data_IF_333236720196
#
_entry.id   IF_333236720196
#
_cell.length_a   1.000
_cell.length_b   1.000
_cell.length_c   1.000
_cell.angle_alpha   90.00
_cell.angle_beta   90.00
_cell.angle_gamma   90.00
#
_symmetry.space_group_name_H-M   'P 1'
#
loop_
_entity.id
_entity.type
_entity.pdbx_description
1 polymer ?
#
# COMPACT_ATOMS: atom_id res chain seq x y z
N UNK A 1 10.03 14.01 -3.72
CA UNK A 1 9.33 13.15 -3.81
C UNK A 1 8.18 13.07 -4.30
N UNK A 2 7.57 12.95 -5.33
CA UNK A 2 5.61 13.32 -5.58
C UNK A 2 5.26 11.57 -5.86
N UNK A 3 4.43 11.59 -5.10
CA UNK A 3 3.32 10.18 -5.24
C UNK A 3 1.99 10.55 -6.15
N UNK A 4 2.46 10.00 -7.35
CA UNK A 4 1.52 9.86 -8.09
C UNK A 4 -0.02 9.19 -8.93
N UNK A 5 -0.67 9.64 -8.92
CA UNK A 5 -2.07 8.98 -9.38
C UNK A 5 -2.17 8.92 -10.74
N UNK A 6 -2.65 7.75 -10.96
CA UNK A 6 -3.44 7.14 -12.54
C UNK A 6 -4.61 6.60 -12.61
N UNK A 7 -5.33 7.42 -13.43
CA UNK A 7 -6.74 6.84 -13.32
C UNK A 7 -6.76 6.33 -15.08
N UNK A 8 -6.94 4.78 -14.56
CA UNK A 8 -7.63 4.48 -15.81
C UNK A 8 -9.11 3.70 -15.78
N UNK A 9 -9.92 4.15 -16.39
CA UNK A 9 -11.15 3.81 -16.86
C UNK A 9 -11.55 3.16 -18.33
N UNK A 10 -12.66 2.35 -18.18
CA UNK A 10 -13.10 1.22 -19.06
C UNK A 10 -14.49 1.05 -19.22
N UNK A 11 -15.44 0.96 -19.98
CA UNK A 11 -16.49 0.42 -20.35
C UNK A 11 -16.91 -0.87 -19.93
N UNK A 12 -17.92 -1.30 -19.07
CA UNK A 12 -18.44 -2.18 -18.57
C UNK A 12 -19.38 -2.94 -19.88
N UNK A 13 -19.35 -2.59 -21.10
CA UNK A 13 -20.47 -3.14 -21.86
C UNK A 13 -20.30 -3.91 -22.97
N UNK A 14 -19.09 -4.69 -23.05
CA UNK A 14 -18.91 -6.44 -23.55
C UNK A 14 -17.61 -6.80 -23.21
N UNK A 15 -17.53 -8.08 -22.95
CA UNK A 15 -15.69 -9.03 -22.65
C UNK A 15 -15.14 -8.70 -23.41
N UNK A 16 -14.79 -8.02 -24.53
CA UNK A 16 -14.12 -7.61 -24.81
C UNK A 16 -13.45 -5.65 -24.29
N UNK A 17 -13.83 -5.22 -23.85
CA UNK A 17 -13.70 -3.89 -23.19
C UNK A 17 -13.85 -4.08 -21.64
N UNK A 18 -13.91 -5.19 -21.11
CA UNK A 18 -13.50 -5.81 -19.69
C UNK A 18 -12.07 -5.59 -20.22
N UNK A 19 -11.96 -7.29 -20.86
CA UNK A 19 -10.59 -7.66 -21.22
C UNK A 19 -9.56 -6.43 -21.60
N UNK A 20 -9.84 -5.74 -22.10
CA UNK A 20 -8.95 -4.68 -22.48
C UNK A 20 -8.33 -3.55 -21.21
N UNK A 21 -9.91 -3.24 -20.19
CA UNK A 21 -9.60 -2.52 -19.43
C UNK A 21 -8.52 -3.26 -18.27
N UNK A 22 -8.88 -4.62 -17.92
CA UNK A 22 -8.12 -5.36 -17.49
C UNK A 22 -6.46 -5.52 -18.04
N UNK A 23 -6.70 -5.44 -19.19
CA UNK A 23 -4.91 -5.48 -20.07
C UNK A 23 -4.22 -4.05 -19.64
N UNK A 24 -5.18 -3.22 -19.43
CA UNK A 24 -4.12 -1.86 -19.47
C UNK A 24 -3.92 -1.85 -17.91
N UNK A 25 -4.68 -1.52 -17.16
CA UNK A 25 -4.57 -2.38 -15.96
C UNK A 25 -3.23 -2.81 -15.14
N UNK A 26 -3.22 -4.15 -15.85
CA UNK A 26 -2.25 -5.23 -15.23
C UNK A 26 -1.14 -4.44 -16.34
N UNK A 27 -0.97 -4.25 -17.38
CA UNK A 27 -0.04 -3.41 -17.55
C UNK A 27 0.89 -2.09 -17.04
N UNK A 28 0.35 -1.51 -16.55
CA UNK A 28 0.87 -0.52 -15.38
C UNK A 28 0.93 -0.97 -14.46
N UNK A 29 0.40 -1.98 -13.80
CA UNK A 29 0.50 -2.61 -12.59
C UNK A 29 2.26 -3.25 -12.71
N UNK A 30 2.24 -3.52 -13.80
CA UNK A 30 4.13 -5.02 -14.08
C UNK A 30 5.00 -3.73 -14.58
N UNK A 31 4.82 -2.51 -14.91
CA UNK A 31 5.92 -1.08 -15.01
C UNK A 31 5.83 -0.29 -14.31
N UNK A 32 5.15 0.06 -12.73
CA UNK A 32 5.55 0.95 -12.07
C UNK A 32 5.30 0.27 -10.41
N UNK A 33 6.16 1.06 -9.69
CA UNK A 33 6.09 0.76 -8.37
C UNK A 33 4.57 0.83 -7.68
N UNK A 34 4.12 -0.01 -7.68
CA UNK A 34 2.52 0.46 -7.08
C UNK A 34 2.49 0.51 -5.24
N UNK A 35 1.94 1.26 -4.81
CA UNK A 35 1.43 2.03 -3.36
C UNK A 35 -0.10 1.08 -3.45
N UNK A 36 -0.65 1.70 -4.17
CA UNK A 36 -2.33 1.59 -3.54
C UNK A 36 -2.94 1.38 -5.18
N UNK A 37 -4.17 0.31 -5.27
CA UNK A 37 -4.88 0.48 -6.28
C UNK A 37 -6.48 0.20 -5.66
N UNK A 38 -7.01 1.52 -6.10
CA UNK A 38 -8.71 1.35 -5.55
C UNK A 38 -9.51 1.15 -6.70
N UNK A 39 -10.40 0.15 -6.84
CA UNK A 39 -11.15 -0.05 -7.75
C UNK A 39 -13.12 0.23 -7.75
N UNK A 40 -13.38 1.64 -8.45
CA UNK A 40 -14.29 2.10 -8.06
C UNK A 40 -15.55 1.97 -9.41
N UNK A 41 -16.93 1.70 -9.31
CA UNK A 41 -17.31 1.66 -10.59
C UNK A 41 -18.56 2.98 -10.58
N UNK A 42 -18.62 3.51 -11.49
CA UNK A 42 -19.68 4.74 -11.49
C UNK A 42 -20.13 5.22 -12.80
N UNK A 43 -21.82 5.81 -12.76
CA UNK A 43 -22.37 6.22 -13.91
C UNK A 43 -21.40 7.25 -14.26
N UNK A 44 -21.32 7.51 -15.72
CA UNK A 44 -21.11 8.51 -16.47
C UNK A 44 -21.76 9.05 -17.57
N UNK A 45 -22.04 10.29 -17.98
CA UNK A 45 -23.13 10.44 -18.81
C UNK A 45 -21.94 11.13 -20.00
N UNK A 46 -22.50 10.37 -20.90
CA UNK A 46 -21.42 10.66 -22.42
C UNK A 46 -21.84 11.73 -22.85
N UNK A 47 -21.92 13.28 -22.49
CA UNK A 47 -22.16 14.21 -23.20
C UNK A 47 -22.84 14.35 -24.25
N UNK A 48 -22.15 14.07 -25.34
CA UNK A 48 -22.73 14.21 -26.98
C UNK A 48 -24.16 13.39 -26.84
N UNK A 49 -24.37 12.05 -25.74
CA UNK A 49 -25.57 11.09 -26.42
C UNK A 49 -26.41 11.35 -25.23
N UNK A 50 -26.38 11.63 -23.92
CA UNK A 50 -26.95 11.84 -23.03
C UNK A 50 -27.53 10.03 -22.50
N UNK A 51 -26.40 9.27 -23.03
CA UNK A 51 -26.61 7.51 -22.04
C UNK A 51 -26.05 7.90 -20.67
N UNK A 52 -26.92 7.41 -19.93
CA UNK A 52 -25.51 6.44 -19.16
C UNK A 52 -24.94 5.88 -18.80
N UNK A 53 -23.74 5.22 -18.78
CA UNK A 53 -23.05 4.22 -19.27
C UNK A 53 -22.47 4.23 -17.68
N UNK A 54 -22.17 2.51 -17.37
CA UNK A 54 -21.94 1.88 -16.14
C UNK A 54 -20.25 1.90 -16.31
N UNK A 55 -19.16 2.57 -15.90
CA UNK A 55 -17.78 2.28 -16.14
C UNK A 55 -16.99 1.78 -15.19
N UNK A 56 -15.89 1.19 -15.17
CA UNK A 56 -14.79 0.80 -14.41
C UNK A 56 -13.47 1.87 -13.70
N UNK A 57 -12.93 2.23 -13.07
CA UNK A 57 -12.48 3.16 -12.88
C UNK A 57 -11.35 2.38 -11.91
N UNK A 58 -9.78 2.74 -12.23
CA UNK A 58 -8.95 2.41 -11.39
C UNK A 58 -7.90 3.13 -11.11
N UNK A 59 -7.90 3.81 -9.37
CA UNK A 59 -7.68 4.67 -9.13
C UNK A 59 -6.10 3.82 -8.84
N UNK A 60 -5.29 4.57 -9.04
CA UNK A 60 -3.58 3.86 -9.09
C UNK A 60 -2.50 4.42 -8.55
N UNK A 61 -2.07 4.62 -7.05
CA UNK A 61 -1.09 5.54 -6.74
C UNK A 61 0.24 4.61 -6.67
N UNK A 62 1.19 5.34 -7.43
CA UNK A 62 2.51 4.51 -7.35
C UNK A 62 3.50 5.68 -7.90
N UNK A 63 4.69 5.15 -7.37
CA UNK A 63 6.07 5.90 -6.90
C UNK A 63 7.37 5.43 -7.46
N UNK A 64 7.72 5.38 -9.19
CA UNK A 64 8.60 4.47 -9.56
C UNK A 64 10.01 4.71 -9.17
N UNK A 65 10.39 6.23 -7.99
CA UNK A 65 11.44 5.98 -7.34
C UNK A 65 11.41 5.42 -5.96
N UNK A 66 10.14 4.34 -5.58
CA UNK A 66 9.94 3.80 -4.30
C UNK A 66 11.31 3.17 -3.61
N UNK A 67 12.00 2.09 -4.99
CA UNK A 67 12.79 1.22 -4.86
C UNK A 67 14.12 1.96 -4.36
N UNK A 68 14.07 3.22 -4.52
CA UNK A 68 15.46 3.75 -3.92
C UNK A 68 15.30 4.65 -2.43
N UNK A 69 13.87 4.14 -2.07
CA UNK A 69 13.79 4.82 -0.96
C UNK A 69 13.46 3.55 0.58
N UNK A 70 13.56 3.66 1.87
CA UNK A 70 13.55 2.85 2.65
C UNK A 70 11.58 2.47 3.16
N UNK A 71 11.03 3.08 1.63
CA UNK A 71 9.73 2.74 1.49
C UNK A 71 9.51 1.58 0.81
N UNK A 72 9.94 1.92 -0.14
CA UNK A 72 10.23 0.91 -1.50
C UNK A 72 10.30 -0.61 -0.78
N UNK A 73 11.92 -0.57 -0.23
CA UNK A 73 12.23 -1.81 0.63
C UNK A 73 11.62 -2.50 1.61
N UNK A 74 10.99 -1.64 2.42
CA UNK A 74 9.74 -2.08 3.20
C UNK A 74 8.70 -2.77 2.80
N UNK A 75 8.16 -2.13 1.53
CA UNK A 75 7.36 -3.30 1.14
C UNK A 75 7.37 -3.93 0.08
N UNK A 76 8.16 -4.10 -0.77
CA UNK A 76 9.11 -5.10 -0.66
C UNK A 76 9.43 -6.42 0.17
N UNK A 77 9.74 -6.30 1.27
CA UNK A 77 9.88 -7.23 2.50
C UNK A 77 8.56 -7.61 2.78
N UNK A 78 7.53 -6.67 2.76
CA UNK A 78 6.73 -7.02 3.47
C UNK A 78 5.48 -7.90 2.67
N UNK A 79 6.01 -7.91 1.79
CA UNK A 79 4.97 -8.65 0.46
C UNK A 79 5.66 -10.14 0.08
N UNK A 80 6.63 -10.75 1.03
CA UNK A 80 7.44 -11.66 0.97
C UNK A 80 7.21 -12.73 1.54
N UNK A 81 6.32 -12.23 2.64
CA UNK A 81 6.33 -13.23 3.76
C UNK A 81 6.92 -13.12 4.64
N UNK A 82 8.34 -12.54 4.84
CA UNK A 82 8.63 -12.23 6.37
C UNK A 82 7.97 -12.02 7.82
N UNK A 83 8.64 -12.31 9.47
CA UNK A 83 8.03 -11.77 10.02
C UNK A 83 8.39 -10.64 10.76
N UNK A 84 6.90 -10.11 11.43
CA UNK A 84 7.16 -8.40 11.72
C UNK A 84 8.58 -8.03 12.51
N UNK A 85 9.53 -8.98 13.12
CA UNK A 85 10.87 -9.19 13.57
C UNK A 85 11.57 -8.71 12.22
N UNK A 86 11.68 -9.44 11.65
CA UNK A 86 12.99 -9.68 10.36
C UNK A 86 12.26 -8.37 9.14
N UNK A 87 11.41 -7.73 8.86
CA UNK A 87 10.90 -6.74 8.48
C UNK A 87 11.69 -5.45 9.88
N UNK A 88 11.77 -5.41 10.41
CA UNK A 88 12.17 -4.73 11.83
C UNK A 88 13.71 -4.28 11.49
N UNK A 89 14.04 -5.75 11.53
CA UNK A 89 16.19 -5.85 11.23
C UNK A 89 16.07 -5.38 9.91
N UNK A 90 15.55 -5.67 9.37
CA UNK A 90 16.15 -5.05 7.58
C UNK A 90 15.93 -3.77 6.93
N UNK A 91 14.79 -3.33 7.89
CA UNK A 91 14.44 -1.89 8.11
C UNK A 91 15.33 -0.95 8.66
N UNK A 92 15.99 -1.10 10.01
CA UNK A 92 17.20 -0.67 10.64
C UNK A 92 18.34 -0.83 10.12
N UNK A 93 19.08 -2.21 9.22
CA UNK A 93 19.99 -1.88 9.26
C UNK A 93 20.20 -1.23 7.75
N UNK A 94 18.80 -0.95 6.61
CA UNK A 94 18.70 -0.37 5.78
C UNK A 94 18.65 0.86 6.02
N UNK A 95 18.00 1.62 7.10
CA UNK A 95 18.17 3.17 7.70
C UNK A 95 20.12 3.42 7.96
N UNK A 96 20.92 2.52 8.69
CA UNK A 96 21.84 2.48 9.03
C UNK A 96 22.50 1.34 8.85
N UNK A 97 23.28 1.01 8.35
CA UNK A 97 24.55 0.07 8.59
C UNK A 97 25.19 -0.19 9.45
N UNK A 98 25.99 0.93 10.08
CA UNK A 98 26.69 0.16 11.47
C UNK A 98 25.96 0.19 12.38
N UNK A 99 24.74 0.14 12.63
CA UNK A 99 23.98 -0.58 13.51
C UNK A 99 24.61 -1.67 13.72
N UNK A 100 25.10 -1.94 14.58
CA UNK A 100 24.98 -3.92 15.02
C UNK A 100 24.55 -4.86 14.97
N UNK A 101 24.40 -6.35 14.47
CA UNK A 101 23.52 -6.97 14.67
C UNK A 101 22.83 -7.57 15.84
N UNK A 102 23.79 -6.99 16.99
CA UNK A 102 22.97 -7.65 18.35
C UNK A 102 22.15 -6.27 18.98
N UNK A 103 22.54 -4.79 18.40
CA UNK A 103 21.55 -3.81 18.53
C UNK A 103 20.53 -4.10 17.74
N UNK A 104 20.57 -4.00 16.17
CA UNK A 104 19.61 -4.41 15.30
C UNK A 104 18.29 -5.61 15.92
N UNK A 105 18.34 -6.62 16.75
CA UNK A 105 18.17 -7.71 17.24
C UNK A 105 17.45 -7.11 18.65
N UNK A 106 18.11 -6.22 19.69
CA UNK A 106 17.69 -6.15 20.29
C UNK A 106 16.23 -5.15 20.26
N UNK A 107 16.52 -3.99 19.32
CA UNK A 107 15.40 -3.30 18.78
C UNK A 107 14.12 -3.61 18.47
N UNK A 108 14.55 -4.58 17.58
CA UNK A 108 13.37 -5.80 16.92
C UNK A 108 12.84 -6.39 17.47
N UNK A 109 13.23 -6.75 19.19
CA UNK A 109 12.52 -7.64 20.07
C UNK A 109 12.14 -6.42 20.76
N UNK A 110 12.64 -5.39 21.03
CA UNK A 110 11.14 -4.35 22.00
C UNK A 110 10.33 -3.96 21.05
N UNK A 111 10.34 -3.71 19.87
CA UNK A 111 9.54 -3.57 19.12
C UNK A 111 8.15 -4.47 18.48
N UNK A 112 8.54 -5.39 19.06
CA UNK A 112 8.25 -6.83 18.85
C UNK A 112 6.89 -7.12 19.96
N UNK A 113 7.24 -6.31 20.91
CA UNK A 113 6.35 -6.09 22.22
C UNK A 113 5.77 -5.30 22.73
N UNK A 114 6.51 -4.03 22.23
CA UNK A 114 6.14 -2.19 22.03
C UNK A 114 5.65 -2.18 20.52
N UNK A 115 4.50 -1.68 20.67
CA UNK A 115 3.77 -1.42 19.10
C UNK A 115 4.65 -0.08 18.65
N UNK A 116 5.66 -0.18 17.64
CA UNK A 116 6.12 0.81 17.07
C UNK A 116 5.54 1.88 16.20
N UNK A 117 4.27 1.42 15.73
CA UNK A 117 3.40 2.52 15.44
C UNK A 117 2.84 3.24 16.31
N UNK A 118 2.83 3.42 17.82
CA UNK A 118 2.50 3.99 18.93
C UNK A 118 3.04 4.69 19.15
N UNK A 119 4.02 4.80 19.22
CA UNK A 119 5.70 5.54 19.36
C UNK A 119 5.57 6.36 18.32
N UNK A 120 5.63 6.05 16.90
CA UNK A 120 5.70 6.78 16.08
C UNK A 120 4.62 7.97 15.36
N UNK A 121 3.29 7.27 16.22
CA UNK A 121 2.33 8.29 16.12
C UNK A 121 2.00 9.14 16.76
N UNK A 122 2.69 9.10 18.26
CA UNK A 122 2.98 9.78 19.74
C UNK A 122 3.86 11.11 19.06
N UNK A 123 4.98 10.90 18.14
CA UNK A 123 6.20 11.51 17.80
C UNK A 123 5.56 12.86 17.04
N UNK A 124 4.35 12.10 15.65
CA UNK A 124 4.33 13.15 14.74
C UNK A 124 3.13 13.33 14.78
N UNK A 125 2.24 13.28 16.46
CA UNK A 125 1.10 14.13 16.95
C UNK A 125 0.07 13.13 16.17
N UNK A 126 -0.03 12.38 15.40
CA UNK A 126 -1.33 11.44 15.04
C UNK A 126 -2.20 11.02 16.18
N UNK A 127 -3.44 11.57 15.86
CA UNK A 127 -4.33 9.95 16.77
C UNK A 127 -4.71 8.74 16.41
N UNK A 128 -3.31 7.85 16.50
CA UNK A 128 -3.81 6.43 16.39
C UNK A 128 -4.74 5.51 17.58
N UNK A 129 -5.99 5.05 16.90
CA UNK A 129 -6.97 4.24 17.39
C UNK A 129 -6.59 2.96 17.89
N UNK A 130 -5.40 2.54 18.13
CA UNK A 130 -5.16 0.93 18.73
C UNK A 130 -6.06 0.63 19.37
N UNK A 131 -7.61 1.06 20.53
CA UNK A 131 -7.93 0.73 20.86
C UNK A 131 -9.17 -0.26 20.10
N UNK A 132 -9.23 0.03 18.80
CA UNK A 132 -10.38 -1.01 17.87
C UNK A 132 -9.87 -2.14 17.63
N UNK A 133 -9.15 -2.30 17.08
CA UNK A 133 -8.06 -4.38 17.14
C UNK A 133 -8.20 -5.27 17.95
N UNK A 134 -7.61 -4.19 19.20
CA UNK A 134 -7.33 -5.10 20.40
C UNK A 134 -8.72 -5.53 20.78
N UNK A 135 -9.80 -4.78 20.80
CA UNK A 135 -11.45 -5.07 21.67
C UNK A 135 -11.95 -5.80 20.37
N UNK A 136 -11.71 -6.02 19.28
CA UNK A 136 -11.66 -6.82 18.26
C UNK A 136 -11.74 -8.50 18.63
N UNK A 137 -10.44 -8.33 19.02
CA UNK A 137 -9.65 -9.86 19.56
C UNK A 137 -10.26 -10.45 20.40
N UNK A 138 -10.64 -9.75 21.51
CA UNK A 138 -11.37 -9.97 22.86
C UNK A 138 -12.53 -10.79 23.06
N UNK A 139 -13.23 -9.66 21.96
CA UNK A 139 -14.72 -9.88 21.97
C UNK A 139 -14.86 -11.70 21.10
N UNK A 140 -13.78 -11.94 20.35
CA UNK A 140 -14.08 -13.03 19.41
C UNK A 140 -13.37 -14.45 19.95
N UNK A 141 -12.87 -14.29 21.45
CA UNK A 141 -12.55 -15.99 22.18
C UNK A 141 -13.63 -16.13 23.03
#
# INVERSE_FOLDING_TARGET
>A
MAIQLEIIDGRLDSTQSIYNFETLVNSFLRTHTIIDVEYKTIERTIQQTNIKTVIQVAYITYDDNLDKTWKGIFNEISGKGYSYKELLKAFLKVTDIDISEETANALADYYDIENLARDLAKEINIDYKVDQVLKELEDNE
#
